data_IF_129553826830
#
_entry.id   IF_129553826830
#
_cell.length_a   1.000
_cell.length_b   1.000
_cell.length_c   1.000
_cell.angle_alpha   90.00
_cell.angle_beta   90.00
_cell.angle_gamma   90.00
#
_symmetry.space_group_name_H-M   'P 1'
#
loop_
_entity.id
_entity.type
_entity.pdbx_description
1 polymer ?
#
# COMPACT_ATOMS: atom_id res chain seq x y z
N UNK A 1 -28.21 7.39 -1.60
CA UNK A 1 -26.85 8.02 -0.89
C UNK A 1 -26.39 7.45 -0.27
N UNK A 2 -24.73 7.59 -0.14
CA UNK A 2 -24.03 6.34 0.44
C UNK A 2 -24.26 6.76 2.06
N UNK A 3 -24.21 5.77 2.44
CA UNK A 3 -24.27 5.18 4.20
C UNK A 3 -22.92 5.42 5.07
N UNK A 4 -22.76 6.31 4.65
CA UNK A 4 -21.89 7.37 6.20
C UNK A 4 -20.20 6.42 5.91
N UNK A 5 -20.38 4.89 5.02
CA UNK A 5 -19.48 4.44 5.53
C UNK A 5 -17.71 4.52 4.71
N UNK A 6 -16.67 5.66 5.40
CA UNK A 6 -15.86 6.19 4.54
C UNK A 6 -14.87 4.63 4.34
N UNK A 7 -13.79 4.57 2.86
CA UNK A 7 -13.38 3.78 2.64
C UNK A 7 -12.15 3.96 3.36
N UNK A 8 -11.46 3.23 3.71
CA UNK A 8 -10.16 3.34 4.34
C UNK A 8 -9.29 3.29 2.98
N UNK A 9 -9.13 2.94 2.80
CA UNK A 9 -7.77 2.89 1.47
C UNK A 9 -8.04 4.53 1.03
N UNK A 10 -9.38 4.70 0.47
CA UNK A 10 -9.27 6.38 -0.12
C UNK A 10 -8.87 6.98 1.33
N UNK A 11 -9.18 7.18 2.72
CA UNK A 11 -9.27 7.83 3.81
C UNK A 11 -7.66 7.82 3.69
N UNK A 12 -6.94 6.95 3.74
CA UNK A 12 -5.39 6.13 3.89
C UNK A 12 -4.95 7.27 2.76
N UNK A 13 -5.21 7.31 1.45
CA UNK A 13 -4.69 7.76 0.62
C UNK A 13 -4.67 9.24 0.50
N UNK A 14 -5.62 9.88 0.93
CA UNK A 14 -6.05 11.46 0.48
C UNK A 14 -4.99 12.01 2.02
N UNK A 15 -5.27 11.03 2.58
CA UNK A 15 -4.29 12.14 4.08
C UNK A 15 -2.87 11.67 4.28
N UNK A 16 -2.05 10.57 3.45
CA UNK A 16 -1.05 10.63 3.00
C UNK A 16 -0.80 11.83 2.52
N UNK A 17 -1.20 11.80 1.12
CA UNK A 17 -1.50 13.24 0.27
C UNK A 17 -1.84 14.36 0.95
N UNK A 18 -2.38 14.77 1.73
CA UNK A 18 -2.60 16.02 2.91
C UNK A 18 -1.27 16.12 3.30
N UNK A 19 -1.21 15.16 4.05
CA UNK A 19 0.12 15.24 5.14
C UNK A 19 1.88 15.86 4.38
N UNK A 20 1.98 15.15 3.01
CA UNK A 20 3.05 15.19 1.59
C UNK A 20 2.59 16.39 1.35
N UNK A 21 1.51 17.55 1.27
CA UNK A 21 1.81 18.58 0.87
C UNK A 21 2.11 19.48 1.99
N UNK A 22 2.09 19.04 2.95
CA UNK A 22 2.13 19.83 4.59
C UNK A 22 0.88 20.43 4.93
N UNK A 23 0.07 19.81 5.01
CA UNK A 23 -1.25 19.77 5.84
C UNK A 23 -1.08 19.05 6.96
N UNK A 24 -0.23 18.25 7.41
CA UNK A 24 -0.33 17.28 8.81
C UNK A 24 -0.88 18.15 10.03
N UNK A 25 -0.27 18.86 9.95
CA UNK A 25 -1.15 19.70 11.62
C UNK A 25 -2.15 20.31 11.31
N UNK A 26 -3.32 20.44 9.86
CA UNK A 26 -4.73 20.48 9.74
C UNK A 26 -5.71 19.23 10.23
N UNK A 27 -6.10 19.67 11.55
CA UNK A 27 -7.05 19.56 12.27
C UNK A 27 -8.13 18.33 11.62
N UNK A 28 -8.35 18.58 10.42
CA UNK A 28 -9.24 17.79 9.37
C UNK A 28 -8.48 16.36 8.90
N UNK A 29 -7.07 16.57 8.81
CA UNK A 29 -5.95 15.41 8.79
C UNK A 29 -5.88 14.69 9.99
N UNK A 30 -5.27 15.17 11.21
CA UNK A 30 -5.73 14.95 12.16
C UNK A 30 -6.74 13.35 13.07
N UNK A 31 -7.94 14.35 12.32
CA UNK A 31 -9.12 13.17 12.77
C UNK A 31 -9.53 12.22 11.60
N UNK A 32 -8.47 12.36 10.45
CA UNK A 32 -8.51 11.85 9.43
C UNK A 32 -7.78 10.26 10.10
N UNK A 33 -6.66 10.01 10.47
CA UNK A 33 -5.75 9.42 11.10
C UNK A 33 -6.26 9.15 12.98
N UNK A 34 -7.30 9.82 13.31
CA UNK A 34 -7.63 9.21 14.54
C UNK A 34 -8.71 8.40 13.89
N UNK A 35 -9.86 8.55 12.66
CA UNK A 35 -10.51 7.63 12.07
C UNK A 35 -9.94 6.12 12.01
N UNK A 36 -8.90 6.27 11.32
CA UNK A 36 -8.04 4.89 10.37
C UNK A 36 -7.98 4.14 12.15
N UNK A 37 -7.76 4.41 12.82
CA UNK A 37 -7.40 4.31 14.19
C UNK A 37 -8.12 3.32 15.00
N UNK A 38 -9.43 4.23 15.25
CA UNK A 38 -10.87 3.68 15.75
C UNK A 38 -11.64 2.45 14.50
N UNK A 39 -11.01 2.35 13.54
CA UNK A 39 -11.70 1.42 12.46
C UNK A 39 -11.36 0.26 12.26
N UNK A 40 -9.38 0.47 12.68
CA UNK A 40 -8.78 -0.73 12.46
C UNK A 40 -9.73 -1.79 13.01
N UNK A 41 -8.92 -3.19 12.44
CA UNK A 41 -9.31 -4.26 13.00
C UNK A 41 -8.61 -4.88 14.06
N UNK A 42 -8.94 -5.04 15.51
CA UNK A 42 -8.48 -5.64 16.49
C UNK A 42 -7.02 -6.63 16.18
N UNK A 43 -7.02 -7.56 15.20
CA UNK A 43 -5.67 -8.39 14.42
C UNK A 43 -4.89 -7.29 13.71
N UNK A 44 -4.64 -6.03 13.32
CA UNK A 44 -4.15 -5.26 12.79
C UNK A 44 -5.15 -5.32 10.89
N UNK A 45 -5.23 -4.14 10.48
CA UNK A 45 -5.21 -4.01 9.28
C UNK A 45 -6.82 -3.35 8.56
N UNK A 46 -7.23 -3.00 7.75
CA UNK A 46 -8.66 -2.53 7.71
C UNK A 46 -9.33 -3.36 6.22
N UNK A 47 -10.52 -3.19 6.15
CA UNK A 47 -11.21 -3.91 5.15
C UNK A 47 -12.30 -2.72 4.79
N UNK A 48 -12.33 -2.28 3.26
CA UNK A 48 -12.96 -1.21 2.89
C UNK A 48 -14.36 -1.85 2.83
N UNK A 49 -15.25 -2.69 2.80
CA UNK A 49 -16.02 -3.61 2.35
C UNK A 49 -17.15 -3.92 4.11
N UNK A 50 -17.85 -3.51 4.32
CA UNK A 50 -18.43 -4.18 5.45
C UNK A 50 -19.20 -5.66 4.84
N UNK A 51 -18.55 -6.86 4.23
CA UNK A 51 -19.07 -8.07 4.00
C UNK A 51 -19.58 -8.38 5.77
N UNK A 52 -20.47 -8.91 5.80
CA UNK A 52 -21.13 -9.63 6.81
C UNK A 52 -20.50 -10.90 7.20
N UNK A 53 -19.39 -10.86 6.13
CA UNK A 53 -18.66 -12.38 6.52
C UNK A 53 -17.18 -11.63 6.41
N UNK A 54 -17.18 -10.62 6.67
CA UNK A 54 -15.29 -9.46 6.77
C UNK A 54 -15.04 -10.97 7.43
N UNK A 55 -13.31 -10.88 7.30
CA UNK A 55 -12.62 -11.50 8.23
C UNK A 55 -12.33 -11.13 9.24
N UNK A 56 -11.85 -11.43 10.32
CA UNK A 56 -11.42 -10.76 11.32
C UNK A 56 -9.97 -9.94 11.65
N UNK A 57 -9.50 -10.00 10.67
CA UNK A 57 -8.31 -9.33 10.16
C UNK A 57 -8.15 -8.27 9.11
N UNK A 58 -7.54 -7.07 8.77
CA UNK A 58 -7.41 -6.27 7.40
C UNK A 58 -7.59 -7.17 6.11
N UNK A 59 -7.74 -7.03 5.05
CA UNK A 59 -7.20 -7.27 3.83
C UNK A 59 -5.75 -6.70 3.14
N UNK A 60 -4.91 -7.44 2.71
CA UNK A 60 -3.91 -6.68 1.79
C UNK A 60 -3.77 -5.52 1.30
N UNK A 61 -5.03 -5.68 0.18
CA UNK A 61 -5.10 -4.44 -0.80
C UNK A 61 -5.68 -3.17 0.02
N UNK A 62 -6.73 -3.50 1.02
CA UNK A 62 -7.54 -2.26 1.50
C UNK A 62 -6.81 -1.05 2.66
N UNK A 63 -4.90 -2.29 3.26
CA UNK A 63 -4.86 -1.90 4.55
C UNK A 63 -3.55 -1.21 4.24
N UNK A 64 -2.70 -1.42 3.25
CA UNK A 64 -1.25 -0.57 2.68
C UNK A 64 -1.74 0.87 2.19
N UNK A 65 -2.81 1.67 1.98
CA UNK A 65 -3.35 2.94 2.35
C UNK A 65 -3.31 3.40 3.54
N UNK A 66 -4.02 3.06 4.65
CA UNK A 66 -3.73 3.37 5.68
C UNK A 66 -2.96 3.11 6.64
N UNK A 67 -1.68 2.42 6.13
CA UNK A 67 -0.62 2.44 7.12
C UNK A 67 0.57 3.64 6.40
N UNK A 68 -0.04 3.61 4.85
CA UNK A 68 0.93 4.95 4.03
C UNK A 68 0.68 6.08 4.57
N UNK A 69 -0.38 6.35 5.42
CA UNK A 69 -0.55 7.52 6.08
C UNK A 69 -0.19 8.16 6.93
N UNK A 70 0.40 6.99 7.87
CA UNK A 70 1.25 6.95 9.12
C UNK A 70 2.40 7.19 8.90
N UNK A 71 2.76 5.94 7.97
CA UNK A 71 4.06 6.50 7.06
C UNK A 71 4.72 7.64 6.68
N UNK A 72 3.60 8.24 6.35
CA UNK A 72 3.73 10.07 5.95
C UNK A 72 4.04 10.83 7.47
N UNK A 73 3.43 10.69 8.70
CA UNK A 73 3.13 11.32 9.91
C UNK A 73 4.40 11.22 10.52
N UNK A 74 4.92 12.38 10.79
CA UNK A 74 6.10 12.23 12.14
C UNK A 74 5.58 11.48 13.03
N UNK A 75 6.47 10.20 13.87
CA UNK A 75 6.32 9.63 14.20
C UNK A 75 6.09 10.50 16.07
N UNK A 76 6.70 11.42 16.33
CA UNK A 76 6.95 12.36 17.40
C UNK A 76 4.99 12.51 17.65
N UNK A 77 4.30 12.91 16.55
CA UNK A 77 3.06 13.28 15.93
C UNK A 77 2.05 12.03 16.65
N UNK A 78 2.41 10.93 17.14
CA UNK A 78 1.96 9.46 17.61
C UNK A 78 1.52 9.57 18.25
N UNK A 79 0.01 9.36 18.89
CA UNK A 79 -0.36 9.09 20.33
C UNK A 79 -0.27 7.44 20.75
N UNK A 80 -0.74 6.88 21.81
CA UNK A 80 -0.52 5.93 22.18
C UNK A 80 -1.53 4.88 21.40
N UNK A 81 -2.71 5.12 20.84
CA UNK A 81 -3.69 4.41 20.22
C UNK A 81 -2.80 4.31 18.80
N UNK A 82 -2.66 5.41 18.06
CA UNK A 82 -2.04 5.25 16.77
C UNK A 82 -0.49 4.34 16.70
N UNK A 83 0.46 4.17 17.71
CA UNK A 83 1.26 3.45 17.28
C UNK A 83 0.89 1.78 17.75
N UNK A 84 -0.10 1.79 18.51
CA UNK A 84 -0.68 0.14 18.64
C UNK A 84 -1.53 -0.02 17.74
N UNK A 85 -2.53 0.63 17.00
CA UNK A 85 -2.59 0.50 15.63
C UNK A 85 -1.69 0.08 14.30
N UNK A 86 -0.66 0.86 14.45
CA UNK A 86 0.13 0.89 13.32
C UNK A 86 1.17 -0.37 13.39
N UNK A 87 1.42 -1.10 14.89
CA UNK A 87 2.19 -2.09 14.84
C UNK A 87 1.57 -3.30 14.90
N UNK A 88 0.11 -3.69 15.16
CA UNK A 88 -1.03 -4.35 14.59
C UNK A 88 -1.04 -4.44 13.22
N UNK A 89 -0.90 -3.39 12.39
CA UNK A 89 -1.18 -3.28 11.24
C UNK A 89 0.15 -3.91 10.26
N UNK A 90 1.42 -3.42 11.18
CA UNK A 90 2.68 -3.72 10.50
C UNK A 90 2.44 -5.45 10.49
N UNK A 91 2.30 -6.07 12.06
CA UNK A 91 2.65 -7.35 12.19
C UNK A 91 1.53 -8.01 10.93
N UNK A 92 0.37 -7.79 10.80
CA UNK A 92 -0.01 -8.62 9.97
C UNK A 92 0.65 -8.69 8.56
N UNK A 93 1.09 -7.69 8.15
CA UNK A 93 1.86 -7.81 6.63
C UNK A 93 2.93 -8.70 7.08
N UNK A 94 3.81 -8.64 8.21
CA UNK A 94 5.25 -9.18 8.28
C UNK A 94 4.97 -10.78 8.53
N UNK A 95 3.57 -11.18 9.27
CA UNK A 95 3.78 -12.72 9.34
C UNK A 95 3.21 -13.23 8.26
N UNK A 96 2.93 -12.45 7.10
CA UNK A 96 2.25 -12.78 6.29
C UNK A 96 3.72 -12.89 5.15
N UNK A 97 4.83 -12.14 5.43
CA UNK A 97 6.53 -11.83 4.70
C UNK A 97 5.93 -11.17 3.33
N UNK A 98 4.72 -10.07 3.40
CA UNK A 98 4.13 -9.13 2.07
C UNK A 98 3.72 -10.25 0.94
N UNK A 99 4.09 -11.57 1.17
CA UNK A 99 3.13 -12.37 -0.40
C UNK A 99 2.58 -13.47 0.20
N UNK A 100 2.21 -14.25 1.53
CA UNK A 100 2.01 -15.07 2.22
C UNK A 100 0.63 -15.54 2.06
N UNK A 101 -0.60 -14.86 1.44
CA UNK A 101 -1.72 -14.60 2.01
C UNK A 101 -2.48 -15.86 0.87
N UNK A 102 -2.50 -16.73 1.52
CA UNK A 102 -2.98 -17.62 -0.03
C UNK A 102 -2.27 -18.23 -0.76
N UNK A 103 -3.09 -18.62 -1.87
CA UNK A 103 -2.57 -18.68 -3.02
C UNK A 103 -1.57 -17.71 -3.63
N UNK A 104 0.01 -17.90 -4.08
CA UNK A 104 0.49 -17.12 -4.95
C UNK A 104 -0.50 -16.05 -6.07
N UNK A 105 -0.09 -15.22 -5.87
CA UNK A 105 -0.83 -13.83 -6.56
C UNK A 105 -0.07 -13.14 -7.84
N UNK A 106 0.41 -13.62 -8.47
CA UNK A 106 1.23 -12.94 -9.45
C UNK A 106 1.51 -11.67 -9.53
N UNK A 107 0.81 -10.71 -9.94
CA UNK A 107 0.19 -9.26 -9.62
C UNK A 107 0.87 -8.29 -8.65
N UNK A 108 1.67 -8.97 -7.08
CA UNK A 108 2.11 -8.49 -6.19
C UNK A 108 3.54 -8.56 -6.82
N UNK A 109 4.03 -9.18 -7.46
CA UNK A 109 5.82 -9.65 -7.83
C UNK A 109 5.65 -8.88 -9.34
N UNK A 110 4.82 -7.74 -9.65
CA UNK A 110 4.98 -7.07 -10.46
C UNK A 110 5.01 -5.07 -10.20
N UNK A 111 6.00 -4.64 -9.89
CA UNK A 111 5.92 -3.53 -9.32
C UNK A 111 5.48 -2.29 -10.62
N UNK A 112 4.26 -1.43 -9.74
CA UNK A 112 3.40 -0.93 -10.92
C UNK A 112 3.68 1.06 -10.43
N UNK A 113 3.83 1.81 -11.36
CA UNK A 113 2.95 2.96 -11.29
C UNK A 113 2.32 3.75 -12.42
N UNK A 114 1.03 4.26 -12.04
CA UNK A 114 0.93 5.21 -10.30
C UNK A 114 0.72 4.34 -9.66
N UNK A 115 0.93 4.29 -8.07
CA UNK A 115 0.58 3.66 -7.11
C UNK A 115 -1.29 4.29 -6.78
N UNK A 116 -1.75 3.79 -7.48
CA UNK A 116 -3.63 4.03 -7.38
C UNK A 116 -4.02 2.78 -6.03
N UNK A 117 -4.69 2.05 -6.40
CA UNK A 117 -5.42 0.95 -5.47
C UNK A 117 -4.90 -0.19 -5.53
N UNK A 118 -3.88 -0.75 -6.15
CA UNK A 118 -3.52 -1.49 -6.42
C UNK A 118 -2.37 -2.17 -5.57
N UNK A 119 -1.79 -3.19 -4.88
CA UNK A 119 -0.78 -3.79 -3.83
C UNK A 119 0.32 -4.48 -4.84
N UNK A 120 1.46 -3.77 -4.44
CA UNK A 120 2.69 -4.77 -4.74
C UNK A 120 3.55 -5.13 -3.91
N UNK A 121 4.69 -5.96 -4.07
CA UNK A 121 5.96 -5.77 -2.78
C UNK A 121 6.57 -4.79 -2.54
N UNK A 122 6.87 -4.42 -3.49
CA UNK A 122 7.59 -2.58 -3.58
C UNK A 122 6.62 -1.83 -2.37
N UNK A 123 5.38 -1.67 -2.58
CA UNK A 123 4.32 -1.11 -2.17
C UNK A 123 4.71 -1.28 -0.40
N UNK A 124 4.50 -2.95 -0.31
CA UNK A 124 4.55 -3.18 1.02
C UNK A 124 5.85 -3.03 1.96
N UNK A 125 6.82 -2.89 0.38
CA UNK A 125 8.43 -2.66 1.62
C UNK A 125 8.21 -1.55 1.43
N UNK A 126 8.43 -0.45 0.83
CA UNK A 126 7.86 1.39 0.69
C UNK A 126 7.40 1.56 2.28
N UNK A 127 5.57 1.15 2.77
CA UNK A 127 5.21 1.31 3.59
C UNK A 127 5.65 0.51 5.20
N UNK A 128 6.33 -0.43 5.07
CA UNK A 128 7.18 -0.88 6.33
C UNK A 128 8.55 -0.42 6.22
N UNK A 129 9.00 -0.54 5.45
CA UNK A 129 10.78 0.79 5.78
C UNK A 129 10.22 1.95 6.13
N UNK A 130 9.36 2.47 5.72
CA UNK A 130 8.46 4.11 6.17
C UNK A 130 8.47 4.01 7.20
N UNK A 131 7.72 3.05 7.89
CA UNK A 131 6.73 2.70 9.35
C UNK A 131 8.19 2.16 10.22
N UNK A 132 9.56 1.91 9.63
CA UNK A 132 10.74 1.54 10.78
C UNK A 132 11.02 0.17 10.73
N UNK A 133 10.61 -1.08 10.38
CA UNK A 133 10.78 -2.21 10.13
C UNK A 133 11.59 -2.80 9.23
N UNK A 134 12.87 -2.01 8.57
CA UNK A 134 13.74 -2.19 7.32
C UNK A 134 14.29 -2.96 8.07
N UNK A 135 14.68 -3.40 9.03
CA UNK A 135 15.70 -4.53 9.77
C UNK A 135 15.16 -5.91 10.06
N UNK A 136 13.61 -5.77 9.81
CA UNK A 136 12.70 -7.02 10.08
C UNK A 136 13.06 -7.94 9.32
N UNK A 137 13.68 -9.08 9.77
CA UNK A 137 14.16 -10.25 9.12
C UNK A 137 12.96 -10.65 7.61
N UNK A 138 11.81 -10.97 8.28
CA UNK A 138 10.34 -11.37 7.81
C UNK A 138 9.80 -10.82 6.38
N UNK A 139 11.07 -9.26 6.18
CA UNK A 139 10.93 -8.27 4.83
C UNK A 139 11.93 -9.39 4.11
N UNK A 140 13.01 -10.05 4.28
CA UNK A 140 14.25 -10.56 3.67
C UNK A 140 13.41 -11.28 1.95
N UNK A 141 12.55 -11.90 1.82
CA UNK A 141 12.19 -12.29 0.61
C UNK A 141 11.34 -11.22 -0.52
N UNK A 142 10.88 -10.36 0.10
CA UNK A 142 10.71 -9.20 -0.78
C UNK A 142 11.69 -8.06 -1.25
N UNK A 143 13.14 -7.87 -0.25
CA UNK A 143 13.93 -7.08 -0.73
C UNK A 143 14.62 -8.04 -1.28
N UNK A 144 14.79 -9.14 -1.14
CA UNK A 144 15.50 -10.08 -2.21
C UNK A 144 15.12 -10.10 -3.59
N UNK A 145 13.76 -10.13 -3.49
CA UNK A 145 13.14 -9.91 -5.07
C UNK A 145 13.84 -8.48 -5.57
N UNK A 146 13.28 -7.19 -4.89
CA UNK A 146 13.79 -6.12 -5.00
C UNK A 146 14.80 -5.80 -5.59
N UNK A 147 16.12 -6.60 -5.22
CA UNK A 147 17.41 -6.66 -5.29
C UNK A 147 17.84 -7.13 -6.77
N UNK A 148 16.90 -8.60 -7.15
CA UNK A 148 17.43 -9.17 -8.08
C UNK A 148 16.36 -8.81 -9.49
N UNK A 149 15.28 -7.70 -8.91
CA UNK A 149 14.90 -6.70 -9.96
C UNK A 149 15.86 -5.45 -10.83
N UNK A 150 16.94 -5.55 -9.85
CA UNK A 150 17.83 -4.42 -10.17
C UNK A 150 18.56 -4.37 -11.72
N UNK A 151 18.48 -3.60 -12.82
CA UNK A 151 19.27 -4.02 -13.85
C UNK A 151 20.64 -3.37 -13.89
N UNK A 152 21.74 -3.86 -14.45
CA UNK A 152 22.84 -3.46 -14.89
C UNK A 152 22.97 -1.89 -14.81
N UNK A 153 21.64 -1.08 -15.00
CA UNK A 153 22.12 0.19 -15.39
C UNK A 153 21.96 0.79 -13.72
N UNK A 154 21.68 -0.21 -12.66
CA UNK A 154 21.27 0.62 -11.49
C UNK A 154 19.88 1.10 -11.12
N UNK A 155 19.18 0.43 -12.46
CA UNK A 155 17.97 0.83 -12.30
C UNK A 155 16.80 -0.33 -12.38
N UNK A 156 15.47 0.30 -11.71
CA UNK A 156 14.49 -0.80 -12.02
C UNK A 156 13.37 -0.44 -13.25
N UNK A 157 12.60 -1.62 -13.39
CA UNK A 157 11.80 -1.52 -14.84
C UNK A 157 10.39 -1.37 -13.99
N UNK A 158 9.35 -0.43 -14.94
CA UNK A 158 8.35 -0.91 -14.44
C UNK A 158 7.68 -2.01 -15.62
N UNK A 159 7.16 -2.84 -14.34
CA UNK A 159 6.58 -4.15 -14.60
C UNK A 159 4.90 -4.21 -15.56
N UNK A 160 4.21 -2.91 -14.83
CA UNK A 160 2.88 -2.95 -15.26
C UNK A 160 2.34 -1.57 -14.82
N UNK A 161 1.59 -0.77 -15.43
CA UNK A 161 1.12 0.68 -15.31
C UNK A 161 -0.05 0.31 -14.52
N UNK A 162 -0.78 -1.19 -14.46
CA UNK A 162 -1.90 -1.15 -14.04
C UNK A 162 -1.79 -2.59 -14.15
N UNK A 163 -1.16 -3.11 -12.57
CA UNK A 163 -1.40 -4.80 -12.60
C UNK A 163 -3.17 -5.32 -12.63
N UNK A 164 -2.87 -6.76 -13.17
CA UNK A 164 -3.74 -6.91 -13.45
C UNK A 164 -5.33 -6.87 -13.00
N UNK A 165 -6.63 -6.52 -13.26
CA UNK A 165 -7.88 -6.49 -12.77
C UNK A 165 -8.07 -7.98 -12.58
N UNK A 166 -8.34 -8.45 -11.32
CA UNK A 166 -9.36 -9.35 -11.05
C UNK A 166 -9.64 -9.94 -12.22
N UNK A 167 -9.77 -11.64 -12.35
CA UNK A 167 -10.81 -12.04 -13.60
C UNK A 167 -12.38 -11.79 -13.39
N UNK A 168 -12.61 -11.21 -12.37
CA UNK A 168 -14.22 -10.63 -11.98
C UNK A 168 -13.88 -8.91 -12.68
N UNK A 169 -13.31 -8.39 -12.19
CA UNK A 169 -13.04 -7.37 -12.34
C UNK A 169 -12.35 -6.90 -14.51
N UNK A 170 -11.74 -7.99 -15.11
CA UNK A 170 -11.34 -7.61 -16.31
C UNK A 170 -12.69 -8.31 -17.54
N UNK A 171 -13.65 -8.93 -16.57
CA UNK A 171 -14.72 -9.70 -17.39
C UNK A 171 -16.09 -8.42 -16.89
N UNK A 172 -16.67 -7.76 -15.95
CA UNK A 172 -16.95 -6.31 -16.06
C UNK A 172 -16.47 -5.26 -16.84
N UNK A 173 -15.36 -5.11 -16.79
CA UNK A 173 -14.56 -4.20 -17.75
C UNK A 173 -15.17 -4.36 -19.11
N UNK A 174 -14.77 -5.59 -19.79
CA UNK A 174 -15.22 -6.54 -20.95
C UNK A 174 -16.46 -6.18 -20.97
N UNK A 175 -17.26 -6.11 -20.17
CA UNK A 175 -18.74 -5.84 -20.52
C UNK A 175 -19.58 -4.84 -20.66
N UNK A 176 -18.67 -3.53 -19.87
CA UNK A 176 -18.56 -1.99 -19.72
C UNK A 176 -17.25 -1.51 -19.88
N UNK A 177 -17.23 -1.19 -21.38
CA UNK A 177 -15.96 -0.74 -22.17
C UNK A 177 -15.79 1.20 -22.09
N UNK A 178 -17.06 1.63 -21.89
CA UNK A 178 -17.30 2.94 -21.27
C UNK A 178 -16.63 3.53 -19.71
N UNK A 179 -16.77 2.52 -19.17
CA UNK A 179 -16.71 2.30 -17.50
C UNK A 179 -15.18 2.36 -17.43
N UNK A 180 -14.22 1.54 -17.81
CA UNK A 180 -13.08 1.44 -17.67
C UNK A 180 -12.12 2.73 -17.82
N UNK A 181 -11.56 3.52 -16.57
CA UNK A 181 -10.63 4.23 -16.58
C UNK A 181 -9.53 4.03 -17.19
N UNK A 182 -8.87 4.92 -18.40
CA UNK A 182 -8.08 4.74 -18.74
C UNK A 182 -6.41 5.03 -17.70
N UNK A 183 -5.53 3.77 -17.95
CA UNK A 183 -4.87 3.84 -17.00
C UNK A 183 -3.75 5.26 -17.27
N UNK A 184 -3.50 5.93 -16.13
CA UNK A 184 -2.60 7.09 -16.46
C UNK A 184 -1.01 7.19 -16.54
N UNK A 185 -0.66 6.56 -17.65
CA UNK A 185 0.50 5.80 -18.48
C UNK A 185 1.69 6.96 -18.32
N UNK A 186 2.26 7.57 -17.18
CA UNK A 186 3.41 8.52 -17.19
C UNK A 186 4.86 7.77 -17.66
N UNK A 187 5.08 6.67 -17.75
CA UNK A 187 5.80 5.90 -18.23
C UNK A 187 5.72 4.75 -18.68
N UNK A 188 6.36 3.83 -19.69
CA UNK A 188 6.32 2.78 -20.34
C UNK A 188 6.56 1.51 -19.73
N UNK A 189 5.36 0.53 -19.84
CA UNK A 189 5.83 -0.87 -18.87
C UNK A 189 6.89 -1.73 -20.19
N UNK A 190 7.33 -2.69 -19.17
CA UNK A 190 9.05 -3.26 -19.51
C UNK A 190 10.38 -2.46 -19.88
N UNK A 191 9.84 -0.68 -19.27
CA UNK A 191 11.30 0.07 -19.39
C UNK A 191 11.95 0.51 -18.12
N UNK A 192 13.21 1.22 -18.16
CA UNK A 192 13.66 1.67 -17.12
C UNK A 192 12.60 2.61 -16.50
N UNK A 193 11.92 2.65 -15.16
CA UNK A 193 10.85 3.77 -14.52
C UNK A 193 11.92 4.65 -13.78
N UNK A 194 11.89 6.07 -13.58
CA UNK A 194 12.09 6.77 -12.21
C UNK A 194 11.22 6.91 -11.40
N UNK A 195 10.52 6.76 -11.41
CA UNK A 195 9.57 6.45 -10.26
C UNK A 195 9.66 4.91 -9.50
N UNK A 196 9.93 4.03 -10.08
CA UNK A 196 10.30 2.66 -9.17
C UNK A 196 11.41 2.61 -9.04
N UNK A 197 12.68 3.39 -10.05
CA UNK A 197 14.15 3.08 -9.19
C UNK A 197 14.19 4.17 -7.87
N UNK A 198 13.03 5.12 -8.09
CA UNK A 198 12.83 6.61 -6.97
C UNK A 198 12.84 5.30 -5.52
N UNK A 199 11.39 4.46 -5.65
CA UNK A 199 11.08 3.88 -4.25
C UNK A 199 11.88 2.94 -4.06
N UNK A 200 12.50 2.32 -5.27
CA UNK A 200 13.41 0.48 -4.83
C UNK A 200 14.63 2.02 -4.12
N UNK A 201 14.95 2.66 -4.43
CA UNK A 201 16.42 3.40 -3.63
C UNK A 201 15.89 4.11 -2.24
N UNK A 202 14.52 4.43 -2.44
CA UNK A 202 14.23 5.01 -0.86
C UNK A 202 14.05 3.60 -0.23
N UNK A 203 13.52 2.05 -0.08
CA UNK A 203 13.21 1.53 0.72
C UNK A 203 14.95 0.98 0.72
N UNK A 204 15.91 0.55 -0.13
CA UNK A 204 16.83 0.02 0.24
C UNK A 204 17.85 1.03 0.96
N UNK A 205 17.59 2.84 1.01
CA UNK A 205 17.89 3.65 2.05
C UNK A 205 17.12 3.28 3.26
N UNK A 206 16.71 2.33 3.48
CA UNK A 206 16.00 2.30 4.85
C UNK A 206 16.43 0.87 5.65
N UNK A 207 16.84 0.38 4.68
CA UNK A 207 17.05 -1.26 5.32
C UNK A 207 18.80 -1.23 5.61
N UNK A 208 19.23 -1.55 6.66
CA UNK A 208 20.52 -2.26 6.96
C UNK A 208 21.30 -3.08 5.89
#
# INVERSE_FOLDING_TARGET
MSNGHGHHCYTGNMTRALIRFGYGDDRRVRKALEWLVLTAHPKGGWTCWNYKDAPATGRTLDSWEGLSAFAASPRSKWTAPMKGCVERGAEYYLEHELHRQGARYEPWYRFHWPMHYYYDLLVGLDVLTGLGYGDDNRLGFALELLRKKRRSGGRWSLDAVQPDPSPAAAKWYAEHPNKRPAPLAFETAGRPSKMITLRALTVLSRTG
#
